data_IF_737810006033
#
_entry.id   IF_737810006033
#
_cell.length_a   1.000
_cell.length_b   1.000
_cell.length_c   1.000
_cell.angle_alpha   90.00
_cell.angle_beta   90.00
_cell.angle_gamma   90.00
#
_symmetry.space_group_name_H-M   'P 1'
#
loop_
_entity.id
_entity.type
_entity.pdbx_description
1 polymer ?
#
# COMPACT_ATOMS: atom_id res chain seq x y z
N UNK A 1 30.98 2.92 -6.83
CA UNK A 1 30.61 3.63 -5.54
C UNK A 1 30.01 2.81 -4.47
N UNK A 2 31.10 2.85 -3.27
CA UNK A 2 30.77 1.90 -2.69
C UNK A 2 29.50 2.28 -1.43
N UNK A 3 28.61 1.49 -1.67
CA UNK A 3 27.66 1.72 -0.58
C UNK A 3 27.56 2.07 0.76
N UNK A 4 27.62 3.36 1.28
CA UNK A 4 27.94 3.40 2.43
C UNK A 4 26.53 2.61 3.36
N UNK A 5 27.35 1.45 3.99
CA UNK A 5 26.14 0.87 5.04
C UNK A 5 25.59 1.72 6.02
N UNK A 6 24.31 1.73 5.97
CA UNK A 6 23.63 2.60 7.21
C UNK A 6 23.16 1.38 8.26
N UNK A 7 23.97 2.06 9.66
CA UNK A 7 23.46 1.26 10.80
C UNK A 7 21.75 0.88 10.99
N UNK A 8 21.88 -0.10 11.51
CA UNK A 8 20.27 -0.59 11.66
C UNK A 8 19.07 0.59 12.83
N UNK A 9 19.95 1.19 13.36
CA UNK A 9 19.25 2.21 14.01
C UNK A 9 19.04 3.38 13.28
N UNK A 10 19.62 4.03 12.07
CA UNK A 10 19.39 4.74 11.45
C UNK A 10 18.73 4.69 9.97
N UNK A 11 18.60 3.09 9.98
CA UNK A 11 17.68 2.50 8.65
C UNK A 11 16.02 2.61 9.34
N UNK A 12 16.19 2.27 10.46
CA UNK A 12 14.82 1.84 11.60
C UNK A 12 14.20 3.87 11.65
N UNK A 13 15.04 4.65 11.66
CA UNK A 13 14.58 5.49 12.39
C UNK A 13 13.84 6.24 10.92
N UNK A 14 14.71 5.70 9.69
CA UNK A 14 14.56 6.88 8.87
C UNK A 14 13.55 6.21 8.20
N UNK A 15 13.21 4.80 7.63
CA UNK A 15 11.69 3.92 7.46
C UNK A 15 10.46 5.00 8.64
N UNK A 16 10.23 4.86 9.93
CA UNK A 16 9.75 5.39 10.64
C UNK A 16 9.07 6.56 10.36
N UNK A 17 10.38 7.58 10.42
CA UNK A 17 9.65 8.74 9.74
C UNK A 17 9.48 9.16 8.41
N UNK A 18 9.97 8.35 7.30
CA UNK A 18 9.40 8.59 6.22
C UNK A 18 8.03 7.91 6.27
N UNK A 19 7.33 7.23 6.89
CA UNK A 19 6.19 6.72 6.96
C UNK A 19 5.12 7.81 7.38
N UNK A 20 5.88 8.54 8.92
CA UNK A 20 5.11 9.50 9.49
C UNK A 20 4.59 10.76 8.86
N UNK A 21 5.38 10.69 7.41
CA UNK A 21 5.38 12.26 6.81
C UNK A 21 4.13 11.68 5.42
N UNK A 22 3.94 10.45 5.81
CA UNK A 22 2.44 10.05 5.02
C UNK A 22 1.36 9.51 5.90
N UNK A 23 1.02 10.10 6.88
CA UNK A 23 0.41 9.69 7.77
C UNK A 23 -0.24 8.27 7.88
N UNK A 24 0.99 7.55 8.75
CA UNK A 24 1.33 5.94 8.42
C UNK A 24 1.91 5.36 9.17
N UNK A 25 1.36 4.91 10.47
CA UNK A 25 1.82 4.07 11.83
C UNK A 25 2.39 2.95 11.32
N UNK A 26 3.30 2.41 11.58
CA UNK A 26 3.71 0.97 11.00
C UNK A 26 3.69 0.25 12.09
N UNK A 27 3.32 -1.51 12.05
CA UNK A 27 3.41 -2.26 12.68
C UNK A 27 4.91 -2.84 12.91
N UNK A 28 5.51 -3.72 13.53
CA UNK A 28 6.79 -4.41 13.33
C UNK A 28 7.01 -5.07 11.70
N UNK A 29 5.89 -5.67 11.15
CA UNK A 29 5.89 -6.57 10.00
C UNK A 29 6.14 -5.86 9.03
N UNK A 30 5.56 -4.62 9.01
CA UNK A 30 5.61 -3.76 7.89
C UNK A 30 7.00 -2.38 8.29
N UNK A 31 7.34 -2.40 9.15
CA UNK A 31 8.76 -1.97 9.45
C UNK A 31 9.87 -2.18 9.36
N UNK A 32 9.47 -3.99 9.20
CA UNK A 32 10.52 -4.52 8.85
C UNK A 32 11.01 -5.18 7.07
N UNK A 33 9.69 -5.21 6.81
CA UNK A 33 9.44 -5.05 5.49
C UNK A 33 10.01 -3.92 4.60
N UNK A 34 9.76 -2.62 5.17
CA UNK A 34 10.22 -1.48 4.04
C UNK A 34 11.51 -0.51 4.83
N UNK A 35 12.38 -1.68 5.36
CA UNK A 35 13.54 -1.10 5.97
C UNK A 35 14.26 -0.46 4.62
N UNK A 36 14.81 0.21 5.30
CA UNK A 36 15.60 1.07 4.03
C UNK A 36 16.58 0.94 4.91
N UNK A 37 17.55 0.38 3.20
CA UNK A 37 19.16 0.87 2.89
C UNK A 37 19.48 -0.24 3.64
N UNK A 38 19.07 -1.25 5.04
CA UNK A 38 20.20 -2.27 5.14
C UNK A 38 19.12 -3.18 5.10
N UNK A 39 19.60 -4.58 5.56
CA UNK A 39 19.04 -5.99 5.70
C UNK A 39 19.27 -6.48 7.36
N UNK A 40 17.57 -6.51 8.15
CA UNK A 40 17.74 -7.24 9.27
C UNK A 40 17.13 -8.45 9.39
N UNK A 41 17.32 -9.26 10.02
CA UNK A 41 16.14 -9.81 10.78
C UNK A 41 14.95 -9.48 11.41
N UNK A 42 13.92 -9.91 11.61
CA UNK A 42 12.56 -9.40 12.12
C UNK A 42 12.99 -9.27 14.21
N UNK A 43 13.42 -9.99 14.37
CA UNK A 43 13.98 -9.43 16.11
C UNK A 43 15.02 -8.56 16.02
N UNK A 44 16.02 -8.45 15.04
CA UNK A 44 16.83 -7.69 14.83
C UNK A 44 16.01 -5.66 14.84
N UNK A 45 15.14 -5.85 14.51
CA UNK A 45 13.91 -4.56 14.19
C UNK A 45 13.50 -4.70 15.14
N UNK A 46 12.55 -5.69 15.92
CA UNK A 46 12.24 -5.39 17.12
C UNK A 46 13.29 -4.49 18.13
N UNK A 47 13.76 -5.65 18.34
CA UNK A 47 14.98 -4.90 19.42
C UNK A 47 15.38 -3.74 19.25
N UNK A 48 15.14 -3.06 18.02
CA UNK A 48 15.65 -1.79 17.94
C UNK A 48 14.58 -0.73 18.03
N UNK A 49 13.44 -1.22 17.95
CA UNK A 49 12.21 -0.51 17.83
C UNK A 49 11.93 -0.42 19.55
N UNK A 50 12.33 -1.59 20.49
CA UNK A 50 11.77 -1.60 21.95
C UNK A 50 12.94 -0.55 22.68
N UNK A 51 14.19 -0.50 21.77
CA UNK A 51 14.48 0.18 22.39
C UNK A 51 14.31 1.84 22.21
N UNK A 52 14.07 2.28 20.94
CA UNK A 52 13.50 3.70 20.70
C UNK A 52 12.47 3.63 22.09
N UNK A 53 11.33 2.88 21.66
CA UNK A 53 10.12 3.19 22.89
C UNK A 53 10.78 3.87 24.18
N UNK A 54 11.48 2.61 24.45
CA UNK A 54 12.06 2.79 25.74
C UNK A 54 13.41 4.25 26.18
N UNK A 55 13.45 4.92 25.37
CA UNK A 55 14.76 6.06 25.06
C UNK A 55 13.51 6.89 24.94
N UNK A 56 12.06 7.10 24.55
CA UNK A 56 11.10 8.13 24.37
C UNK A 56 11.52 8.97 22.55
N UNK A 57 11.95 8.24 21.73
CA UNK A 57 12.58 8.50 20.33
C UNK A 57 11.10 8.04 19.53
N UNK A 58 10.32 6.93 19.96
CA UNK A 58 9.50 6.50 19.31
C UNK A 58 8.65 5.98 19.67
N UNK A 59 6.83 6.44 19.90
CA UNK A 59 5.90 6.11 20.37
C UNK A 59 5.01 4.80 20.13
N UNK A 60 4.56 4.09 20.75
CA UNK A 60 3.86 2.59 20.74
C UNK A 60 2.72 3.20 21.40
N UNK A 61 1.72 2.24 20.82
CA UNK A 61 0.31 2.25 20.80
C UNK A 61 0.32 0.89 20.26
N UNK A 62 -0.11 -0.26 20.98
CA UNK A 62 -0.60 -1.66 20.06
C UNK A 62 -1.24 -2.02 18.63
N UNK A 63 -0.87 -2.20 17.53
CA UNK A 63 0.05 -2.75 17.05
C UNK A 63 1.36 -2.17 16.65
N UNK A 64 1.20 -0.43 16.87
CA UNK A 64 1.46 0.25 15.71
C UNK A 64 2.87 1.18 16.41
N UNK A 65 4.11 1.56 15.85
CA UNK A 65 5.04 2.30 15.85
C UNK A 65 4.85 4.17 14.67
N UNK A 66 4.97 4.83 16.00
CA UNK A 66 4.44 6.32 15.34
C UNK A 66 5.89 7.49 15.82
N UNK A 67 5.68 8.07 15.37
CA UNK A 67 6.78 9.28 15.89
C UNK A 67 6.17 10.07 17.11
N UNK A 68 6.86 10.50 18.30
CA UNK A 68 6.26 10.92 19.43
C UNK A 68 5.38 11.94 19.06
N UNK A 69 4.25 12.67 19.86
CA UNK A 69 3.43 13.56 19.26
C UNK A 69 2.39 13.18 18.07
N UNK A 70 2.72 11.97 17.99
CA UNK A 70 1.57 11.69 16.47
C UNK A 70 0.80 10.58 16.96
N UNK A 71 -0.13 10.11 17.93
CA UNK A 71 -0.89 9.26 18.49
C UNK A 71 -2.16 9.31 18.17
N UNK A 72 -2.27 10.39 17.09
CA UNK A 72 -3.76 10.03 16.36
C UNK A 72 -3.67 9.40 15.41
N UNK A 73 -2.09 8.83 14.76
CA UNK A 73 -2.04 8.25 13.73
C UNK A 73 -2.59 6.63 13.66
N UNK A 74 -3.03 6.75 15.20
CA UNK A 74 -3.68 5.34 15.73
C UNK A 74 -4.96 5.09 15.09
N UNK A 75 -5.98 6.43 15.12
CA UNK A 75 -7.04 5.71 15.09
C UNK A 75 -7.33 6.46 13.32
N UNK A 76 -6.09 6.82 12.63
CA UNK A 76 -6.26 7.32 11.70
C UNK A 76 -5.83 5.78 10.69
N UNK A 77 -4.88 4.95 11.31
CA UNK A 77 -4.85 3.56 11.01
C UNK A 77 -5.79 2.30 11.15
N UNK A 78 -6.65 2.21 12.45
CA UNK A 78 -7.77 1.94 12.00
C UNK A 78 -8.51 1.65 10.57
N UNK A 79 -8.89 3.28 10.98
CA UNK A 79 -9.80 3.70 10.04
C UNK A 79 -9.49 3.36 8.52
N UNK A 80 -7.97 3.82 8.10
CA UNK A 80 -7.31 3.19 6.60
C UNK A 80 -7.70 1.89 6.71
N UNK A 81 -7.29 0.94 7.86
CA UNK A 81 -7.79 -0.87 7.82
C UNK A 81 -9.39 -0.93 7.68
N UNK A 82 -10.13 -0.41 7.89
CA UNK A 82 -11.86 -0.62 7.35
C UNK A 82 -11.46 -0.05 5.80
N UNK A 83 -11.37 0.57 5.79
CA UNK A 83 -11.37 1.18 4.54
C UNK A 83 -10.70 0.44 2.98
N UNK A 84 -9.34 0.08 3.52
CA UNK A 84 -8.86 -0.82 3.05
C UNK A 84 -9.30 -2.15 2.42
N UNK A 85 -10.07 -3.07 3.88
CA UNK A 85 -10.93 -3.99 3.83
C UNK A 85 -12.27 -4.34 2.74
N UNK A 86 -12.74 -2.54 3.33
CA UNK A 86 -14.11 -2.67 1.80
C UNK A 86 -13.11 -2.36 0.27
N UNK A 87 -12.32 -2.07 -0.23
CA UNK A 87 -11.62 -1.84 -1.26
C UNK A 87 -11.37 -2.90 -1.30
N UNK A 88 -10.54 -4.00 -0.83
CA UNK A 88 -10.40 -5.15 -1.05
C UNK A 88 -11.40 -6.00 -1.70
N UNK A 89 -12.66 -6.17 -1.07
CA UNK A 89 -13.73 -6.90 -1.52
C UNK A 89 -14.15 -6.74 -2.97
N UNK A 90 -14.03 -4.80 -3.15
CA UNK A 90 -14.27 -4.69 -4.37
C UNK A 90 -13.26 -5.39 -5.84
N UNK A 91 -11.97 -5.31 -5.05
CA UNK A 91 -10.48 -5.56 -6.17
C UNK A 91 -11.11 -7.20 -6.34
N UNK A 92 -11.02 -8.12 -5.25
CA UNK A 92 -11.49 -9.33 -5.73
C UNK A 92 -12.49 -9.52 -6.67
N UNK A 93 -13.77 -8.99 -6.67
CA UNK A 93 -14.60 -9.44 -7.69
C UNK A 93 -14.36 -8.90 -8.83
N UNK A 94 -13.97 -7.32 -9.21
CA UNK A 94 -13.21 -7.14 -10.16
C UNK A 94 -12.27 -8.07 -11.07
N UNK A 95 -11.24 -8.16 -10.41
CA UNK A 95 -10.14 -9.35 -10.34
C UNK A 95 -10.58 -10.90 -11.18
N UNK A 96 -11.79 -11.09 -10.67
CA UNK A 96 -12.84 -12.30 -11.62
C UNK A 96 -13.21 -11.73 -12.75
N UNK A 97 -13.37 -10.83 -13.18
CA UNK A 97 -13.92 -10.32 -14.17
C UNK A 97 -12.78 -9.73 -15.02
N UNK A 98 -11.91 -9.12 -14.54
CA UNK A 98 -10.69 -8.99 -15.48
C UNK A 98 -9.87 -10.17 -16.21
N UNK A 99 -10.02 -11.12 -15.00
CA UNK A 99 -8.88 -12.49 -15.74
C UNK A 99 -9.74 -13.33 -16.87
N UNK A 100 -11.02 -12.92 -16.83
CA UNK A 100 -11.81 -13.36 -18.00
C UNK A 100 -11.38 -12.77 -19.64
N UNK A 101 -11.16 -11.56 -19.86
CA UNK A 101 -11.05 -10.92 -20.47
C UNK A 101 -9.51 -11.37 -21.06
N UNK A 102 -9.71 -12.00 -22.63
CA UNK A 102 -8.77 -12.26 -23.79
C UNK A 102 -7.79 -12.04 -23.21
N UNK A 103 -6.29 -12.43 -23.16
CA UNK A 103 -5.11 -11.71 -23.35
C UNK A 103 -4.43 -11.21 -21.99
N UNK A 104 -5.08 -11.10 -21.13
CA UNK A 104 -4.79 -10.62 -19.98
C UNK A 104 -4.32 -12.11 -19.06
N UNK A 105 -2.57 -11.22 -18.47
CA UNK A 105 -1.63 -12.92 -18.09
C UNK A 105 -2.17 -12.62 -16.58
N UNK A 106 -1.97 -10.75 -15.94
CA UNK A 106 -1.99 -10.94 -14.74
C UNK A 106 -2.73 -9.42 -14.09
N UNK A 107 -3.45 -9.18 -13.29
CA UNK A 107 -3.84 -8.75 -12.72
C UNK A 107 -3.66 -7.64 -11.28
N UNK A 108 -2.64 -6.86 -10.67
CA UNK A 108 -2.32 -6.30 -9.68
C UNK A 108 -3.01 -5.41 -8.87
N UNK A 109 -2.79 -5.30 -7.46
CA UNK A 109 -3.06 -3.77 -7.54
C UNK A 109 -2.07 -3.37 -7.48
N UNK A 110 -1.73 -1.97 -7.38
CA UNK A 110 -0.69 -1.06 -6.66
C UNK A 110 -1.17 0.47 -6.19
N UNK A 111 0.04 1.17 -5.95
CA UNK A 111 -0.38 2.42 -5.09
C UNK A 111 -0.76 2.24 -3.81
N UNK A 112 -1.81 3.35 -3.14
CA UNK A 112 -2.23 3.05 -2.12
C UNK A 112 -2.96 2.64 -1.49
N UNK A 113 -3.74 1.55 -2.06
CA UNK A 113 -4.25 0.24 -1.74
C UNK A 113 -3.05 -0.77 -1.74
N UNK A 114 -2.16 -1.25 -2.58
CA UNK A 114 -0.91 -2.17 -1.75
C UNK A 114 -0.06 -1.75 -0.80
N UNK A 115 -0.30 -0.80 -0.29
CA UNK A 115 0.00 -0.38 0.90
C UNK A 115 -0.38 -0.40 2.15
N UNK A 116 -1.96 -0.48 2.17
CA UNK A 116 -3.26 -0.29 2.89
C UNK A 116 -2.94 1.40 3.43
N UNK A 117 -2.50 2.29 2.64
CA UNK A 117 -2.77 3.59 2.99
C UNK A 117 -3.56 4.49 2.42
N UNK A 118 -4.92 4.14 2.51
CA UNK A 118 -6.04 4.14 1.62
C UNK A 118 -7.03 5.11 2.70
N UNK A 119 -7.83 5.91 2.36
CA UNK A 119 -8.78 6.82 2.22
C UNK A 119 -10.30 6.72 2.16
N UNK A 120 -10.94 7.18 2.82
CA UNK A 120 -12.59 7.23 1.99
C UNK A 120 -12.38 7.56 0.34
N UNK A 121 -11.78 8.55 0.16
CA UNK A 121 -11.46 9.20 -1.23
C UNK A 121 -10.95 7.94 -1.94
N UNK A 122 -10.20 7.00 -1.82
CA UNK A 122 -8.99 6.65 -2.66
C UNK A 122 -9.86 6.14 -3.71
N UNK A 123 -9.40 5.72 -4.63
CA UNK A 123 -9.75 5.08 -6.23
C UNK A 123 -8.80 3.49 -5.65
N UNK A 124 -9.04 2.49 -6.65
CA UNK A 124 -8.56 0.97 -6.90
C UNK A 124 -7.86 1.11 -7.90
N UNK A 125 -5.98 1.26 -7.91
CA UNK A 125 -5.01 1.84 -8.92
C UNK A 125 -4.77 -0.01 -9.28
N UNK A 126 -5.27 -0.70 -10.41
CA UNK A 126 -4.91 -1.60 -11.37
C UNK A 126 -3.65 -1.87 -12.20
N UNK A 127 -2.86 -2.58 -12.24
CA UNK A 127 -1.63 -2.70 -12.74
C UNK A 127 -2.19 -3.95 -13.91
N UNK A 128 -2.02 -3.89 -15.06
CA UNK A 128 -2.44 -4.93 -15.71
C UNK A 128 -1.20 -5.62 -17.16
N UNK A 129 -1.24 -6.56 -16.76
CA UNK A 129 0.12 -7.31 -17.82
C UNK A 129 -0.61 -8.21 -18.83
N UNK A 130 -0.63 -7.68 -20.23
CA UNK A 130 -1.39 -8.50 -21.69
C UNK A 130 -0.16 -9.16 -22.28
N UNK A 131 -0.61 -10.12 -22.78
CA UNK A 131 -0.17 -10.84 -23.61
C UNK A 131 0.53 -9.60 -25.08
N UNK A 132 1.99 -9.95 -25.40
CA UNK A 132 2.59 -9.21 -26.49
C UNK A 132 1.93 -8.49 -27.53
N UNK A 133 2.26 -7.42 -27.69
CA UNK A 133 0.83 -6.62 -28.83
C UNK A 133 -0.60 -6.72 -28.51
N UNK A 134 -0.89 -7.48 -27.73
CA UNK A 134 -2.42 -7.72 -27.12
C UNK A 134 -3.24 -6.40 -26.49
N UNK A 135 -2.32 -5.23 -26.12
CA UNK A 135 -2.54 -4.35 -24.77
C UNK A 135 -3.99 -3.43 -25.42
N UNK A 136 -3.73 -3.19 -26.52
CA UNK A 136 -5.31 -2.19 -26.73
C UNK A 136 -6.57 -3.01 -26.30
N UNK A 137 -6.27 -4.21 -27.21
CA UNK A 137 -7.70 -5.73 -27.29
C UNK A 137 -7.95 -5.47 -25.68
N UNK A 138 -6.54 -5.61 -24.88
CA UNK A 138 -7.46 -6.26 -23.73
C UNK A 138 -7.87 -4.75 -23.03
N UNK A 139 -7.32 -3.61 -23.39
CA UNK A 139 -7.64 -2.55 -22.71
C UNK A 139 -8.89 -1.69 -22.97
N UNK A 140 -9.16 -2.19 -24.41
CA UNK A 140 -10.66 -2.23 -24.77
C UNK A 140 -11.48 -3.00 -24.09
N UNK A 141 -11.46 -4.37 -24.03
CA UNK A 141 -12.29 -4.96 -23.22
C UNK A 141 -12.58 -4.91 -21.78
N UNK A 142 -11.61 -4.37 -21.06
CA UNK A 142 -11.33 -4.27 -19.88
C UNK A 142 -12.13 -2.77 -19.38
N UNK A 143 -12.02 -1.77 -20.78
CA UNK A 143 -12.73 -0.22 -20.59
C UNK A 143 -14.19 -0.82 -20.34
N UNK A 144 -14.37 -1.37 -21.18
CA UNK A 144 -16.13 -1.66 -22.19
C UNK A 144 -16.70 -2.31 -20.50
N UNK A 145 -16.06 -3.61 -20.23
CA UNK A 145 -16.78 -4.35 -18.55
C UNK A 145 -16.98 -3.60 -17.32
N UNK A 146 -15.79 -2.62 -17.70
CA UNK A 146 -15.15 -1.53 -16.06
C UNK A 146 -16.33 -0.63 -16.47
N UNK A 147 -16.80 -0.04 -17.39
CA UNK A 147 -17.80 0.81 -17.97
C UNK A 147 -19.12 -0.37 -17.67
N UNK A 148 -19.55 -0.85 -17.88
CA UNK A 148 -20.81 -1.86 -17.82
C UNK A 148 -21.13 -2.08 -16.89
N UNK A 149 -20.29 -2.31 -15.62
CA UNK A 149 -20.35 -2.71 -14.09
C UNK A 149 -20.74 -1.25 -13.14
N UNK A 150 -20.60 -0.15 -14.00
CA UNK A 150 -21.04 1.03 -13.29
C UNK A 150 -19.95 1.65 -12.52
N UNK A 151 -18.42 0.93 -11.97
CA UNK A 151 -17.27 1.05 -11.16
C UNK A 151 -16.12 1.65 -11.72
N UNK A 152 -15.89 2.05 -12.93
CA UNK A 152 -14.91 2.50 -14.00
C UNK A 152 -14.97 4.17 -13.05
N UNK A 153 -13.37 4.43 -12.50
CA UNK A 153 -13.15 5.75 -12.52
C UNK A 153 -13.68 6.96 -13.50
N UNK A 154 -14.32 8.37 -13.57
CA UNK A 154 -15.10 8.40 -14.54
C UNK A 154 -15.37 10.36 -13.92
N UNK A 155 -14.47 10.87 -14.26
CA UNK A 155 -14.78 12.76 -14.06
C UNK A 155 -14.44 12.99 -11.86
N UNK A 156 -15.03 13.20 -11.82
CA UNK A 156 -15.30 13.42 -10.21
C UNK A 156 -15.52 12.20 -9.38
N UNK A 157 -16.17 11.00 -9.96
CA UNK A 157 -16.36 9.65 -9.25
C UNK A 157 -15.31 9.44 -8.99
N UNK A 158 -14.30 9.10 -7.80
CA UNK A 158 -13.03 8.82 -8.23
C UNK A 158 -13.41 7.15 -6.64
N UNK A 159 -13.79 7.89 -5.56
CA UNK A 159 -13.98 7.21 -4.41
C UNK A 159 -14.44 5.53 -4.65
N UNK A 160 -13.49 4.89 -4.65
CA UNK A 160 -13.81 2.91 -4.36
C UNK A 160 -14.11 2.63 -5.93
N UNK A 161 -13.45 3.64 -7.29
CA UNK A 161 -13.49 2.63 -8.61
C UNK A 161 -12.08 2.59 -9.15
N UNK A 162 -12.70 1.79 -9.78
CA UNK A 162 -10.85 1.53 -10.45
C UNK A 162 -10.38 1.86 -11.52
N UNK A 163 -9.23 2.02 -11.23
CA UNK A 163 -8.53 3.24 -12.35
C UNK A 163 -7.96 1.96 -13.40
N UNK A 164 -7.85 2.06 -14.30
CA UNK A 164 -7.28 1.25 -15.78
C UNK A 164 -5.98 2.16 -16.10
N UNK A 165 -5.29 2.63 -15.71
CA UNK A 165 -4.11 3.22 -15.64
C UNK A 165 -2.48 3.19 -16.68
N UNK A 166 -2.84 1.84 -15.87
CA UNK A 166 -1.66 0.92 -15.97
C UNK A 166 -1.66 -0.49 -17.14
N UNK A 167 -0.80 -0.59 -18.07
CA UNK A 167 -1.30 -2.19 -18.85
C UNK A 167 0.38 -1.99 -19.11
#
# INVERSE_FOLDING_TARGET
MTAMSITLAKAVRATITYFDLLDFALTLDEAWEYLYGCSATREEVQKCLDEFVKNGEISYQAPYYMMPGREALFEIRLKKKETEKKLWSVVERFALVLRSIPFVKMVAVCNNLAFGNVTDASDIDLFIVTERGRMFSARACATVLTQLTGRRRHGDKIAGRVCLSFF
#
